data_IF_220115448595
#
_entry.id   IF_220115448595
#
_cell.length_a   1.000
_cell.length_b   1.000
_cell.length_c   1.000
_cell.angle_alpha   90.00
_cell.angle_beta   90.00
_cell.angle_gamma   90.00
#
_symmetry.space_group_name_H-M   'P 1'
#
loop_
_entity.id
_entity.type
_entity.pdbx_description
1 polymer ?
#
# COMPACT_ATOMS: atom_id res chain seq x y z
N UNK A 1 16.37 -8.50 6.82
CA UNK A 1 16.60 -9.18 8.22
C UNK A 1 16.50 -10.73 8.38
N UNK A 2 17.36 -11.13 8.77
CA UNK A 2 17.95 -12.25 8.99
C UNK A 2 17.68 -12.50 10.35
N UNK A 3 17.43 -13.62 10.63
CA UNK A 3 16.56 -13.52 12.87
C UNK A 3 16.99 -15.50 12.78
N UNK A 4 17.60 -15.82 13.82
CA UNK A 4 17.68 -17.26 14.28
C UNK A 4 16.17 -17.65 14.55
N UNK A 5 16.02 -19.38 14.89
CA UNK A 5 14.55 -19.98 15.46
C UNK A 5 14.16 -19.59 16.55
N UNK A 6 15.45 -18.80 16.99
CA UNK A 6 14.78 -17.97 18.25
C UNK A 6 14.03 -16.72 18.66
N UNK A 7 13.97 -15.62 16.95
CA UNK A 7 14.25 -14.55 16.69
C UNK A 7 15.22 -13.85 16.88
N UNK A 8 16.50 -13.62 17.53
CA UNK A 8 17.38 -12.99 17.63
C UNK A 8 17.76 -12.79 16.07
N UNK A 9 18.05 -11.10 16.08
CA UNK A 9 18.49 -10.69 14.94
C UNK A 9 19.72 -11.09 14.58
N UNK A 10 20.30 -11.66 13.71
CA UNK A 10 22.09 -12.57 13.38
C UNK A 10 22.41 -11.29 12.48
N UNK A 11 21.40 -10.62 11.22
CA UNK A 11 22.39 -9.86 10.23
C UNK A 11 20.84 -8.60 9.76
N UNK A 12 20.69 -7.48 9.85
CA UNK A 12 20.10 -6.62 9.03
C UNK A 12 20.76 -5.58 8.25
N UNK A 13 20.06 -5.29 6.85
CA UNK A 13 20.19 -4.56 5.89
C UNK A 13 19.41 -3.75 5.61
N UNK A 14 19.43 -2.65 4.96
CA UNK A 14 19.05 -1.59 4.82
C UNK A 14 19.51 -0.31 3.49
N UNK A 15 19.25 0.00 2.60
CA UNK A 15 20.20 1.17 1.81
C UNK A 15 19.25 1.87 0.93
N UNK A 16 19.61 3.07 0.37
CA UNK A 16 18.89 3.82 -0.62
C UNK A 16 18.41 2.96 -1.85
N UNK A 17 17.40 3.29 -2.33
CA UNK A 17 16.42 3.29 -4.18
C UNK A 17 16.81 4.28 -4.56
N UNK A 18 17.01 5.86 -3.87
CA UNK A 18 16.84 6.88 -4.54
C UNK A 18 14.87 6.73 -4.93
N UNK A 19 14.69 7.28 -6.11
CA UNK A 19 12.93 7.33 -5.97
C UNK A 19 12.33 6.21 -6.56
N UNK A 20 12.02 5.32 -5.63
CA UNK A 20 11.22 4.22 -5.78
C UNK A 20 10.00 3.62 -5.12
N UNK A 21 9.28 2.92 -5.68
CA UNK A 21 7.38 2.72 -5.47
C UNK A 21 7.69 1.92 -3.94
N UNK A 22 6.62 1.79 -3.32
CA UNK A 22 6.57 0.79 -2.52
C UNK A 22 6.96 -0.09 -2.87
N UNK A 23 5.98 -0.77 -3.91
CA UNK A 23 6.16 -2.47 -4.52
C UNK A 23 7.34 -2.41 -4.99
N UNK A 24 8.53 -1.71 -5.44
CA UNK A 24 9.88 -1.55 -5.59
C UNK A 24 10.82 -1.68 -4.65
N UNK A 25 10.37 -1.21 -3.64
CA UNK A 25 11.42 -1.25 -2.52
C UNK A 25 10.99 -3.17 -1.67
N UNK A 26 9.81 -3.34 -1.74
CA UNK A 26 9.36 -4.48 -1.43
C UNK A 26 10.21 -5.41 -1.67
N UNK A 27 9.68 -5.65 -2.98
CA UNK A 27 10.19 -6.51 -3.97
C UNK A 27 11.81 -6.65 -3.93
N UNK A 28 12.22 -5.50 -4.10
CA UNK A 28 13.98 -5.60 -3.85
C UNK A 28 14.86 -5.94 -2.35
N UNK A 29 13.96 -5.44 -1.17
CA UNK A 29 13.77 -6.52 -0.41
C UNK A 29 14.21 -7.79 -0.13
N UNK A 30 12.72 -8.28 -0.90
CA UNK A 30 12.93 -9.75 -0.92
C UNK A 30 14.00 -10.06 -1.88
N UNK A 31 14.48 -9.70 -3.17
CA UNK A 31 15.18 -10.23 -3.85
C UNK A 31 16.64 -10.32 -3.02
N UNK A 32 17.16 -8.80 -2.51
CA UNK A 32 18.33 -9.51 -1.69
C UNK A 32 18.38 -10.35 -0.11
N UNK A 33 17.27 -10.49 0.17
CA UNK A 33 17.44 -11.43 1.37
C UNK A 33 17.32 -12.97 1.01
N UNK A 34 16.86 -12.98 -0.45
CA UNK A 34 17.10 -14.01 -0.93
C UNK A 34 18.42 -14.78 -1.39
N UNK A 35 19.30 -13.45 -2.09
CA UNK A 35 20.54 -13.46 -2.55
C UNK A 35 21.32 -14.03 -1.64
N UNK A 36 21.08 -12.57 -0.08
CA UNK A 36 21.88 -13.18 1.07
C UNK A 36 22.07 -14.31 1.77
N UNK A 37 21.14 -15.23 1.47
CA UNK A 37 20.55 -16.72 2.04
C UNK A 37 21.49 -18.02 1.36
N UNK A 38 21.73 -18.97 2.22
CA UNK A 38 22.50 -20.27 1.38
C UNK A 38 20.57 -21.21 0.60
N UNK A 39 20.58 -21.22 -0.36
CA UNK A 39 19.90 -21.77 -1.17
C UNK A 39 19.50 -23.22 -0.36
N UNK A 40 20.10 -23.95 0.19
CA UNK A 40 19.73 -25.42 0.70
C UNK A 40 19.25 -25.52 2.28
N UNK A 41 19.36 -24.01 2.86
CA UNK A 41 18.67 -24.16 3.77
C UNK A 41 17.15 -23.46 3.60
N UNK A 42 16.44 -24.30 4.76
CA UNK A 42 15.21 -23.83 4.48
C UNK A 42 14.71 -22.72 5.29
N UNK A 43 14.05 -21.66 4.73
CA UNK A 43 13.97 -20.50 5.71
C UNK A 43 12.22 -20.18 5.36
N UNK A 44 11.61 -19.84 6.54
CA UNK A 44 10.34 -19.03 7.12
C UNK A 44 11.04 -16.96 6.45
N UNK A 45 9.79 -16.69 5.35
CA UNK A 45 9.88 -14.97 5.08
C UNK A 45 8.94 -14.40 5.65
N UNK A 46 8.99 -13.70 6.77
CA UNK A 46 7.63 -13.02 6.91
C UNK A 46 7.53 -11.52 6.33
N UNK A 47 6.75 -11.26 5.65
CA UNK A 47 6.18 -9.90 5.15
C UNK A 47 4.69 -9.30 5.38
N UNK A 48 4.83 -8.19 4.88
CA UNK A 48 3.22 -7.38 5.17
C UNK A 48 3.11 -7.02 3.56
N UNK A 49 3.70 -7.23 2.94
CA UNK A 49 3.65 -7.24 1.32
C UNK A 49 2.48 -7.71 0.55
N UNK A 50 1.15 -7.79 0.55
CA UNK A 50 0.29 -8.41 -0.15
C UNK A 50 0.90 -8.59 -1.53
N UNK A 51 1.74 -7.58 -2.22
CA UNK A 51 2.40 -7.14 -3.60
C UNK A 51 2.97 -8.44 -3.74
N UNK A 52 4.52 -8.44 -2.78
CA UNK A 52 5.32 -9.32 -3.32
C UNK A 52 4.75 -10.68 -2.75
N UNK A 53 4.32 -10.51 -2.02
CA UNK A 53 3.81 -12.16 -1.68
C UNK A 53 2.79 -12.75 -2.44
N UNK A 54 1.92 -11.91 -3.05
CA UNK A 54 0.81 -12.22 -3.98
C UNK A 54 1.75 -12.81 -5.91
N UNK A 55 2.70 -11.92 -5.80
CA UNK A 55 3.72 -11.68 -6.95
C UNK A 55 4.25 -12.88 -7.44
N UNK A 56 4.95 -13.40 -6.06
CA UNK A 56 5.88 -15.13 -6.22
C UNK A 56 5.10 -16.14 -5.70
N UNK A 57 4.23 -16.43 -5.01
CA UNK A 57 3.26 -17.21 -4.44
C UNK A 57 2.12 -17.68 -5.43
N UNK A 58 1.06 -16.72 -6.19
CA UNK A 58 -0.14 -16.88 -6.53
C UNK A 58 0.10 -16.74 -7.94
N UNK A 59 0.47 -15.41 -8.37
CA UNK A 59 1.05 -14.71 -9.89
C UNK A 59 1.73 -15.69 -10.75
N UNK A 60 3.06 -15.92 -10.37
CA UNK A 60 4.28 -16.08 -10.95
C UNK A 60 3.89 -17.45 -12.00
N UNK A 61 3.51 -18.67 -11.91
CA UNK A 61 3.05 -19.58 -12.78
C UNK A 61 2.34 -18.96 -13.42
N UNK A 62 0.99 -18.01 -13.52
CA UNK A 62 0.38 -17.92 -15.16
C UNK A 62 0.87 -16.54 -15.25
N UNK A 63 1.64 -15.51 -15.08
CA UNK A 63 2.57 -14.86 -15.61
C UNK A 63 3.67 -15.57 -16.61
N UNK A 64 4.42 -16.59 -16.40
CA UNK A 64 5.62 -17.42 -17.03
C UNK A 64 4.57 -18.34 -18.31
N UNK A 65 3.78 -18.75 -17.79
CA UNK A 65 2.12 -19.18 -18.43
C UNK A 65 1.82 -18.47 -19.96
N UNK A 66 2.16 -17.25 -19.39
CA UNK A 66 1.18 -16.10 -20.39
C UNK A 66 2.22 -14.80 -21.16
N UNK A 67 3.84 -15.51 -21.12
CA UNK A 67 4.45 -14.75 -21.52
C UNK A 67 4.74 -13.58 -21.05
N UNK A 68 4.35 -13.51 -19.58
CA UNK A 68 5.03 -12.23 -18.56
C UNK A 68 3.81 -11.18 -19.27
N UNK A 69 2.49 -11.41 -19.31
CA UNK A 69 1.75 -10.51 -19.47
C UNK A 69 0.43 -10.90 -18.19
N UNK A 70 -0.03 -9.80 -17.81
CA UNK A 70 -1.17 -10.10 -17.12
C UNK A 70 -2.28 -10.38 -17.74
N UNK A 71 -3.86 -10.48 -17.03
CA UNK A 71 -4.73 -11.11 -17.77
C UNK A 71 -5.11 -10.20 -18.87
N UNK A 72 -5.08 -8.50 -18.30
CA UNK A 72 -5.45 -7.69 -19.72
C UNK A 72 -4.41 -7.65 -20.37
N UNK A 73 -3.49 -8.34 -20.89
CA UNK A 73 -2.69 -8.59 -21.81
C UNK A 73 -1.52 -7.61 -21.64
N UNK A 74 -1.35 -6.78 -21.26
CA UNK A 74 -0.34 -5.83 -20.88
C UNK A 74 1.17 -6.34 -19.68
N UNK A 75 1.85 -5.96 -20.39
CA UNK A 75 3.33 -6.34 -19.31
C UNK A 75 3.05 -6.44 -17.42
N UNK A 76 3.61 -7.30 -17.20
CA UNK A 76 3.68 -7.59 -15.74
C UNK A 76 4.62 -5.99 -15.41
N UNK A 77 4.36 -5.50 -14.40
CA UNK A 77 4.57 -4.48 -13.28
C UNK A 77 5.93 -5.05 -12.34
N UNK A 78 6.95 -4.75 -12.91
CA UNK A 78 8.00 -4.35 -12.40
C UNK A 78 8.80 -6.35 -12.74
N UNK A 79 8.24 -6.64 -13.96
CA UNK A 79 8.90 -8.05 -14.24
C UNK A 79 10.10 -8.68 -14.19
N UNK A 80 11.14 -7.58 -14.72
CA UNK A 80 12.24 -7.86 -14.17
C UNK A 80 13.13 -8.27 -12.63
N UNK A 81 12.37 -7.46 -12.17
CA UNK A 81 12.65 -7.61 -10.26
C UNK A 81 11.85 -9.13 -10.08
N UNK A 82 10.70 -9.31 -10.42
CA UNK A 82 10.14 -10.70 -10.52
C UNK A 82 10.81 -11.86 -11.19
N UNK A 83 11.53 -11.25 -12.09
CA UNK A 83 11.91 -12.82 -12.77
C UNK A 83 13.16 -13.15 -12.29
N UNK A 84 14.28 -12.29 -11.42
CA UNK A 84 15.26 -12.36 -10.69
C UNK A 84 15.16 -13.20 -9.08
N UNK A 85 13.64 -13.13 -8.74
CA UNK A 85 13.00 -13.63 -7.80
C UNK A 85 12.74 -15.01 -7.80
N UNK A 86 12.07 -15.16 -9.04
CA UNK A 86 11.56 -16.40 -9.43
C UNK A 86 13.12 -17.35 -9.77
N UNK A 87 13.90 -16.89 -10.14
CA UNK A 87 15.19 -17.59 -10.46
C UNK A 87 15.98 -17.89 -8.85
N UNK A 88 16.06 -16.85 -7.75
CA UNK A 88 16.33 -17.41 -6.24
C UNK A 88 15.64 -18.28 -5.64
N UNK A 89 14.38 -18.32 -5.97
CA UNK A 89 13.13 -19.17 -5.50
C UNK A 89 13.64 -20.52 -6.21
N UNK A 90 14.21 -20.52 -7.05
CA UNK A 90 14.58 -21.98 -7.48
C UNK A 90 15.18 -23.29 -7.31
N UNK A 91 14.80 -24.11 -6.79
CA UNK A 91 15.06 -25.38 -5.83
C UNK A 91 15.58 -24.61 -4.75
N UNK A 92 14.77 -23.70 -3.92
CA UNK A 92 14.89 -23.22 -2.43
C UNK A 92 13.58 -23.80 -1.82
N UNK A 93 13.52 -24.14 -0.78
CA UNK A 93 12.44 -24.66 0.32
C UNK A 93 12.39 -23.13 1.14
N UNK A 94 11.10 -22.65 0.98
CA UNK A 94 10.20 -21.03 1.45
C UNK A 94 9.30 -21.11 2.01
N UNK A 95 8.95 -21.09 3.22
CA UNK A 95 7.60 -20.89 3.63
C UNK A 95 7.38 -19.17 3.57
N UNK A 96 6.32 -19.18 2.89
CA UNK A 96 5.72 -17.33 3.17
C UNK A 96 4.59 -16.97 3.84
N UNK A 97 5.22 -16.53 5.19
CA UNK A 97 4.04 -15.66 6.21
C UNK A 97 3.64 -14.07 5.97
N UNK A 98 1.85 -13.97 5.74
CA UNK A 98 2.02 -12.69 5.61
C UNK A 98 1.51 -12.57 7.33
N UNK A 99 2.08 -11.20 7.45
CA UNK A 99 2.09 -10.39 8.49
C UNK A 99 1.37 -8.89 8.57
N UNK A 100 0.26 -8.92 9.73
CA UNK A 100 -0.26 -7.50 9.22
C UNK A 100 0.87 -6.41 9.38
N UNK A 101 0.43 -5.39 8.72
CA UNK A 101 1.27 -3.93 8.91
C UNK A 101 1.23 -3.61 10.22
N UNK A 102 1.77 -2.67 11.16
CA UNK A 102 1.26 -1.88 12.01
C UNK A 102 0.73 -1.92 13.31
N UNK A 103 0.53 -3.01 13.83
CA UNK A 103 -0.21 -4.04 14.25
C UNK A 103 0.39 -3.29 16.28
N UNK A 104 -0.26 -3.05 17.13
CA UNK A 104 0.27 -3.13 18.40
C UNK A 104 0.58 -4.32 19.13
N UNK A 105 1.74 -4.42 19.50
CA UNK A 105 2.35 -5.63 19.79
C UNK A 105 2.19 -7.08 18.46
N UNK A 106 2.50 -6.15 17.19
CA UNK A 106 2.94 -7.08 16.05
C UNK A 106 4.41 -7.96 15.89
N UNK A 107 4.28 -8.29 15.10
CA UNK A 107 5.61 -8.85 15.01
C UNK A 107 6.86 -7.99 15.27
N UNK A 108 7.72 -8.40 15.99
CA UNK A 108 8.76 -7.48 16.20
C UNK A 108 9.97 -7.58 15.00
N UNK A 109 9.94 -8.23 14.01
CA UNK A 109 11.13 -8.64 13.14
C UNK A 109 10.10 -7.68 11.69
N UNK A 110 9.13 -7.73 11.82
CA UNK A 110 8.02 -7.13 10.81
C UNK A 110 8.43 -5.30 10.99
N UNK A 111 8.52 -5.07 12.07
CA UNK A 111 8.81 -3.41 12.43
C UNK A 111 10.02 -2.98 12.74
N UNK A 112 10.87 -4.12 13.09
CA UNK A 112 12.21 -4.09 12.68
C UNK A 112 12.48 -3.57 11.16
N UNK A 113 11.92 -4.15 10.45
CA UNK A 113 12.56 -4.07 8.61
C UNK A 113 11.90 -2.80 9.03
N UNK A 114 10.50 -2.41 9.15
CA UNK A 114 10.10 -1.38 8.67
C UNK A 114 10.77 0.34 9.25
N UNK A 115 11.23 0.39 10.36
CA UNK A 115 11.89 1.26 10.81
C UNK A 115 13.43 1.23 9.86
N UNK A 116 13.92 0.10 9.41
CA UNK A 116 14.98 -0.14 8.64
C UNK A 116 14.76 0.69 7.34
N UNK A 117 13.78 0.41 6.70
CA UNK A 117 13.27 0.56 4.83
C UNK A 117 13.06 2.20 5.38
N UNK A 118 12.37 2.73 6.87
CA UNK A 118 12.05 4.21 6.76
C UNK A 118 13.20 5.14 6.78
N UNK A 119 13.92 4.21 7.79
CA UNK A 119 15.36 5.29 7.73
C UNK A 119 15.77 5.20 6.30
N UNK A 120 16.09 3.86 6.06
CA UNK A 120 17.30 4.67 4.76
C UNK A 120 16.30 5.19 3.44
N UNK A 121 15.19 4.96 3.51
CA UNK A 121 13.96 5.39 2.65
C UNK A 121 14.21 7.39 2.88
N UNK A 122 14.59 7.73 3.92
CA UNK A 122 14.52 9.28 4.32
C UNK A 122 15.99 9.54 4.24
N UNK A 123 16.83 8.98 4.94
CA UNK A 123 18.14 9.34 4.78
C UNK A 123 19.05 8.80 3.68
N UNK A 124 18.74 8.00 2.55
CA UNK A 124 19.35 7.76 1.41
C UNK A 124 20.85 7.23 1.30
N UNK A 125 20.72 6.18 2.81
CA UNK A 125 22.03 6.20 3.56
C UNK A 125 21.89 4.32 3.37
N UNK A 126 23.17 3.73 3.41
CA UNK A 126 23.29 2.56 3.62
C UNK A 126 23.44 2.02 5.07
N UNK A 127 22.47 1.11 5.80
CA UNK A 127 22.50 0.79 7.10
C UNK A 127 22.73 -0.64 7.16
N UNK A 128 23.24 -1.12 8.57
CA UNK A 128 23.30 -2.87 8.67
C UNK A 128 24.01 -3.45 9.87
N UNK A 129 24.12 -4.27 10.09
CA UNK A 129 25.09 -4.67 11.28
C UNK A 129 26.40 -4.52 10.80
N UNK A 130 26.87 -5.29 9.91
CA UNK A 130 28.09 -4.99 8.66
C UNK A 130 28.78 -3.36 8.70
N UNK A 131 27.45 -2.54 9.41
CA UNK A 131 28.15 -1.34 9.28
C UNK A 131 28.59 -0.61 10.37
N UNK A 132 27.97 -1.44 11.68
CA UNK A 132 27.66 -1.18 12.93
C UNK A 132 26.55 -0.41 13.45
N UNK A 133 25.11 -0.44 12.68
CA UNK A 133 24.19 0.24 13.05
C UNK A 133 23.61 -0.42 14.14
N UNK A 134 22.75 0.77 14.70
CA UNK A 134 21.72 0.02 15.81
C UNK A 134 20.57 -0.58 15.64
N UNK A 135 20.43 -1.92 16.84
CA UNK A 135 19.46 -2.47 16.89
C UNK A 135 18.75 -2.22 18.04
N UNK A 136 17.36 -2.32 17.66
CA UNK A 136 16.69 -1.67 16.43
C UNK A 136 16.77 -0.55 16.20
N UNK A 137 17.12 -0.47 14.32
CA UNK A 137 16.60 0.99 14.11
C UNK A 137 15.92 1.57 14.32
N UNK A 138 16.56 3.47 14.98
CA UNK A 138 15.64 3.99 15.47
C UNK A 138 14.02 4.53 14.46
N UNK A 139 12.85 4.25 14.67
CA UNK A 139 11.72 4.63 14.11
C UNK A 139 12.42 6.04 13.46
N UNK A 140 11.29 6.57 12.32
CA UNK A 140 11.74 7.61 11.69
C UNK A 140 10.98 8.91 12.72
N UNK A 141 11.34 9.67 12.90
CA UNK A 141 11.38 11.16 13.19
C UNK A 141 10.46 11.44 12.77
N UNK A 142 9.09 11.24 12.34
CA UNK A 142 8.09 11.46 12.33
C UNK A 142 7.86 13.07 12.78
N UNK A 143 8.09 13.76 12.24
CA UNK A 143 7.85 15.11 13.50
C UNK A 143 6.20 15.18 12.76
N UNK A 144 5.54 14.43 14.15
CA UNK A 144 3.99 14.59 14.45
C UNK A 144 3.92 16.13 13.97
N UNK A 145 2.75 16.40 13.27
CA UNK A 145 2.30 17.55 12.67
C UNK A 145 1.65 18.19 14.37
N UNK A 146 2.31 19.22 14.78
CA UNK A 146 2.02 20.01 16.29
C UNK A 146 0.68 20.58 15.74
N UNK A 147 -0.06 19.34 16.78
CA UNK A 147 -1.30 20.33 17.30
C UNK A 147 -2.80 20.14 16.26
N UNK A 148 -3.65 19.49 16.83
CA UNK A 148 -4.50 19.61 17.01
C UNK A 148 -5.49 18.98 18.94
N UNK A 149 -4.79 19.62 20.03
CA UNK A 149 -5.31 19.37 20.78
C UNK A 149 -6.75 19.83 20.90
N UNK A 150 -7.92 19.18 20.81
CA UNK A 150 -9.39 18.94 21.06
C UNK A 150 -9.23 18.58 22.57
N UNK A 151 -9.24 19.85 23.65
CA UNK A 151 -10.22 19.67 25.11
C UNK A 151 -10.88 18.61 25.06
N UNK A 152 -10.95 18.32 26.24
CA UNK A 152 -12.28 17.77 27.08
C UNK A 152 -13.49 17.86 27.41
N UNK A 153 -13.85 18.36 27.29
CA UNK A 153 -16.30 18.39 28.12
C UNK A 153 -17.01 18.70 26.78
N UNK A 154 -18.23 17.87 27.13
CA UNK A 154 -18.93 16.80 27.89
C UNK A 154 -20.14 16.31 27.79
N UNK A 155 -20.45 15.31 28.39
CA UNK A 155 -21.99 14.88 28.97
C UNK A 155 -23.04 15.16 27.92
N UNK A 156 -24.12 14.70 27.08
CA UNK A 156 -24.33 13.04 27.58
C UNK A 156 -25.79 13.36 27.04
N UNK A 157 -26.19 11.80 26.60
CA UNK A 157 -27.69 11.29 26.83
C UNK A 157 -28.50 11.16 25.42
N UNK A 158 -28.74 9.50 25.24
CA UNK A 158 -30.38 9.29 24.54
C UNK A 158 -30.46 9.96 22.99
N UNK A 159 -30.93 8.48 22.63
CA UNK A 159 -32.29 7.31 22.90
C UNK A 159 -32.20 6.52 21.19
N UNK A 160 -32.47 5.26 21.43
CA UNK A 160 -33.62 4.48 21.26
C UNK A 160 -33.65 4.12 19.48
N UNK A 161 -33.29 3.48 18.62
CA UNK A 161 -34.52 2.72 17.82
C UNK A 161 -35.45 3.23 16.59
N UNK A 162 -34.96 2.72 15.74
CA UNK A 162 -36.07 1.82 14.76
C UNK A 162 -34.84 1.14 13.47
N UNK A 163 -35.47 0.03 13.45
CA UNK A 163 -35.67 -0.88 12.03
C UNK A 163 -36.60 -0.31 10.48
N UNK A 164 -36.68 -0.58 9.64
CA UNK A 164 -37.60 -0.67 8.83
C UNK A 164 -36.52 -0.94 7.49
N UNK A 165 -37.18 -2.19 6.82
CA UNK A 165 -37.10 -3.33 5.46
C UNK A 165 -38.06 -2.40 4.65
N UNK A 166 -37.21 -2.54 3.17
CA UNK A 166 -38.11 -3.34 2.48
C UNK A 166 -37.05 -3.40 0.81
N UNK A 167 -36.92 -4.63 0.47
CA UNK A 167 -37.17 -5.28 -0.60
C UNK A 167 -37.34 -4.14 -2.18
N UNK A 168 -36.94 -4.38 -3.78
CA UNK A 168 -37.05 -5.66 -3.55
C UNK A 168 -36.49 -5.28 -5.49
N UNK A 169 -36.08 -6.26 -6.20
CA UNK A 169 -36.33 -6.72 -7.49
C UNK A 169 -36.00 -5.82 -9.07
N UNK A 170 -34.76 -6.81 -9.92
CA UNK A 170 -34.81 -6.16 -11.47
C UNK A 170 -33.87 -6.01 -12.13
N UNK A 171 -32.87 -6.66 -12.81
CA UNK A 171 -33.13 -7.19 -13.95
C UNK A 171 -32.44 -5.62 -15.37
N UNK A 172 -31.52 -5.95 -15.63
CA UNK A 172 -31.23 -6.58 -16.50
C UNK A 172 -29.79 -6.19 -17.73
N UNK A 173 -28.89 -7.12 -18.01
CA UNK A 173 -28.19 -6.79 -19.58
C UNK A 173 -27.36 -5.62 -20.23
N UNK A 174 -26.33 -5.61 -20.53
CA UNK A 174 -25.08 -5.58 -21.60
C UNK A 174 -24.92 -4.16 -21.89
N UNK A 175 -23.34 -3.75 -21.87
CA UNK A 175 -23.39 -2.81 -22.76
C UNK A 175 -21.81 -1.79 -22.50
N UNK A 176 -21.04 -1.45 -23.60
CA UNK A 176 -20.11 -0.80 -24.04
C UNK A 176 -19.77 0.71 -23.51
N UNK A 177 -19.00 1.13 -22.67
CA UNK A 177 -18.09 2.47 -23.31
C UNK A 177 -18.66 3.62 -23.73
N UNK A 178 -18.99 4.73 -22.92
CA UNK A 178 -18.82 5.88 -22.89
C UNK A 178 -18.90 6.99 -22.02
N UNK A 179 -18.03 8.10 -22.18
CA UNK A 179 -17.94 9.19 -20.45
C UNK A 179 -19.24 8.81 -19.80
N UNK A 180 -18.73 8.38 -18.31
CA UNK A 180 -19.76 8.29 -17.63
C UNK A 180 -20.19 9.41 -16.69
N UNK A 181 -21.40 9.64 -16.78
CA UNK A 181 -22.20 11.10 -16.33
C UNK A 181 -22.29 10.41 -14.95
N UNK A 182 -21.61 9.66 -14.23
CA UNK A 182 -22.31 9.20 -13.21
C UNK A 182 -21.90 9.88 -11.59
N UNK A 183 -22.54 10.75 -10.97
CA UNK A 183 -23.07 11.10 -9.55
C UNK A 183 -22.24 10.08 -8.63
N UNK A 184 -20.80 10.17 -7.84
CA UNK A 184 -20.25 9.45 -6.78
C UNK A 184 -19.93 9.78 -5.76
N UNK A 185 -20.38 9.23 -4.76
CA UNK A 185 -20.26 10.37 -3.23
C UNK A 185 -18.46 10.10 -2.98
N UNK A 186 -18.16 11.49 -2.67
CA UNK A 186 -16.69 11.51 -2.15
C UNK A 186 -15.89 10.83 -1.24
N UNK A 187 -15.20 9.88 -1.50
CA UNK A 187 -14.59 9.02 -0.64
C UNK A 187 -13.45 10.08 0.61
N UNK A 188 -12.79 11.04 -0.07
CA UNK A 188 -11.90 12.35 0.98
C UNK A 188 -12.72 13.81 0.41
N UNK A 189 -12.39 14.53 1.01
CA UNK A 189 -12.85 15.69 0.78
C UNK A 189 -11.08 16.33 -0.44
N UNK A 190 -12.01 17.53 -1.28
CA UNK A 190 -11.13 17.89 -2.19
C UNK A 190 -11.59 18.99 -2.82
N UNK A 191 -10.89 19.75 -3.66
CA UNK A 191 -11.57 20.58 -4.18
C UNK A 191 -11.98 20.56 -6.22
N UNK A 192 -12.99 21.63 -5.82
CA UNK A 192 -13.70 21.52 -7.19
C UNK A 192 -12.85 22.95 -8.20
N UNK A 193 -13.21 22.28 -9.77
CA UNK A 193 -12.53 23.80 -10.31
C UNK A 193 -13.63 24.58 -10.25
N UNK A 194 -14.68 24.99 -9.78
CA UNK A 194 -15.14 26.24 -8.97
C UNK A 194 -14.68 27.17 -7.86
N UNK A 195 -13.37 26.34 -7.41
CA UNK A 195 -12.89 27.07 -6.23
C UNK A 195 -13.07 26.09 -4.96
N UNK A 196 -14.14 26.22 -4.90
CA UNK A 196 -14.90 25.73 -3.79
C UNK A 196 -14.62 24.17 -3.24
N UNK A 197 -14.47 24.09 -2.24
CA UNK A 197 -14.25 22.57 -2.04
C UNK A 197 -15.67 21.70 -1.70
N UNK A 198 -15.33 20.16 -1.23
CA UNK A 198 -16.29 19.54 -1.67
C UNK A 198 -15.55 18.44 0.22
N UNK A 199 -16.79 18.21 0.85
CA UNK A 199 -16.32 16.88 1.80
C UNK A 199 -16.29 15.66 1.55
N UNK A 200 -16.10 14.72 2.44
CA UNK A 200 -15.86 13.45 2.04
C UNK A 200 -17.66 13.31 2.57
N UNK A 201 -18.53 12.12 1.50
CA UNK A 201 -19.51 11.76 1.38
C UNK A 201 -20.50 13.29 0.44
N UNK A 202 -19.84 14.15 0.10
CA UNK A 202 -20.91 15.21 -0.78
C UNK A 202 -21.01 14.58 -2.36
N UNK A 203 -22.09 14.75 -3.02
CA UNK A 203 -21.87 14.33 -4.36
C UNK A 203 -20.85 14.81 -5.60
N UNK A 204 -20.00 14.33 -6.09
CA UNK A 204 -18.86 14.33 -6.98
C UNK A 204 -19.26 13.52 -8.00
N UNK A 205 -18.32 14.33 -9.28
CA UNK A 205 -19.12 13.71 -10.51
C UNK A 205 -17.33 13.69 -11.58
N UNK A 206 -16.78 13.24 -12.54
CA UNK A 206 -15.72 13.59 -13.18
C UNK A 206 -16.27 14.31 -14.27
N UNK A 207 -15.18 15.77 -14.04
CA UNK A 207 -15.31 16.57 -14.61
C UNK A 207 -13.90 16.45 -15.75
N UNK A 208 -13.53 17.12 -16.67
CA UNK A 208 -12.25 17.48 -17.60
C UNK A 208 -11.26 17.74 -16.58
N UNK A 209 -11.32 18.85 -15.24
CA UNK A 209 -10.03 18.86 -14.86
C UNK A 209 -9.87 17.96 -13.48
N UNK A 210 -10.34 16.70 -13.47
CA UNK A 210 -10.52 16.05 -12.52
C UNK A 210 -12.00 16.16 -11.83
N UNK A 211 -12.32 15.54 -10.25
CA UNK A 211 -13.48 15.36 -9.54
C UNK A 211 -13.88 16.44 -8.58
N UNK A 212 -14.85 16.92 -9.39
CA UNK A 212 -15.66 18.07 -8.30
C UNK A 212 -17.54 18.01 -8.22
N UNK A 213 -17.93 18.87 -8.36
CA UNK A 213 -19.29 19.10 -7.94
C UNK A 213 -20.08 18.76 -9.40
N UNK A 214 -21.08 18.05 -9.66
CA UNK A 214 -21.95 17.74 -10.71
C UNK A 214 -22.23 18.33 -11.53
N UNK A 215 -22.36 20.13 -10.86
CA UNK A 215 -23.01 20.82 -11.84
C UNK A 215 -21.62 21.42 -12.14
N UNK A 216 -20.69 21.22 -12.19
CA UNK A 216 -19.34 22.22 -13.00
C UNK A 216 -19.02 20.68 -13.76
N UNK A 217 -19.43 19.67 -14.38
CA UNK A 217 -19.02 19.25 -15.53
C UNK A 217 -19.13 19.57 -16.73
N UNK A 218 -19.76 20.49 -17.38
CA UNK A 218 -19.99 21.29 -18.19
C UNK A 218 -19.56 22.89 -18.01
N UNK A 219 -18.79 23.52 -18.42
CA UNK A 219 -18.21 24.54 -18.17
C UNK A 219 -19.18 25.79 -18.40
N UNK A 220 -20.01 25.91 -17.28
CA UNK A 220 -20.59 27.34 -17.06
C UNK A 220 -20.18 27.74 -15.26
N UNK A 221 -19.11 28.20 -16.00
CA UNK A 221 -19.15 29.35 -14.58
C UNK A 221 -19.57 30.53 -14.99
N UNK A 222 -20.89 30.74 -14.78
CA UNK A 222 -21.21 31.91 -14.49
C UNK A 222 -20.82 33.06 -12.89
N UNK A 223 -20.37 34.01 -13.50
CA UNK A 223 -19.69 34.75 -12.30
C UNK A 223 -20.74 35.61 -11.19
N UNK A 224 -20.01 36.06 -10.15
CA UNK A 224 -20.83 36.97 -9.07
C UNK A 224 -20.05 37.37 -8.27
N UNK A 225 -18.93 38.24 -7.66
CA UNK A 225 -18.88 39.54 -7.91
C UNK A 225 -18.04 39.97 -6.57
N UNK A 226 -17.68 41.32 -6.56
CA UNK A 226 -16.76 41.63 -5.95
C UNK A 226 -17.50 42.07 -4.47
#
# INVERSE_FOLDING_TARGET
>A
MLADAQETVVRWEAGPLGTATNNVAELTALEKLLAATDPVVPIEIRMDSQYAMKAVTTWLPGWKRKGWKTAAGKPVANQDLVMRIDELLTGREVEFRYVPAHQVDGDRLNDFADRAASQAALRQEAAGSALGSPEPPAAPDTARPAGSRRGAAGASAGSASSAQRRTAKGTSRAGSANGSTRTLKAKFPGRCRCGRSYGAGEPIAKNPDGWGHPDCRSGAGAGAEQ
#
